data_IF_039135036082
#
_entry.id   IF_039135036082
#
_cell.length_a   1.000
_cell.length_b   1.000
_cell.length_c   1.000
_cell.angle_alpha   90.00
_cell.angle_beta   90.00
_cell.angle_gamma   90.00
#
_symmetry.space_group_name_H-M   'P 1'
#
loop_
_entity.id
_entity.type
_entity.pdbx_description
1 polymer ?
#
# COMPACT_ATOMS: atom_id res chain seq x y z
N UNK A 1 15.91 -32.20 -16.06
CA UNK A 1 15.34 -32.41 -14.60
C UNK A 1 15.10 -31.23 -14.29
N UNK A 2 13.76 -31.18 -13.88
CA UNK A 2 12.74 -29.88 -13.67
C UNK A 2 12.88 -30.05 -12.08
N UNK A 3 13.35 -28.60 -11.42
CA UNK A 3 13.35 -28.61 -9.78
C UNK A 3 11.61 -28.83 -9.56
N UNK A 4 11.19 -29.40 -8.35
CA UNK A 4 9.85 -28.96 -7.99
C UNK A 4 9.18 -27.81 -7.70
N UNK A 5 8.11 -27.65 -7.71
CA UNK A 5 7.55 -26.58 -7.28
C UNK A 5 7.53 -26.62 -5.78
N UNK A 6 8.07 -25.63 -5.37
CA UNK A 6 7.80 -25.40 -3.72
C UNK A 6 6.22 -25.70 -3.22
N UNK A 7 5.67 -26.35 -2.11
CA UNK A 7 4.66 -26.53 -1.45
C UNK A 7 4.36 -25.63 -0.75
N UNK A 8 3.50 -25.09 -1.31
CA UNK A 8 2.91 -24.08 -0.46
C UNK A 8 2.06 -22.59 -0.79
N UNK A 9 1.49 -23.28 -1.95
CA UNK A 9 0.45 -22.03 -2.47
C UNK A 9 -1.27 -21.93 -2.92
N UNK A 10 -1.86 -22.44 -1.37
CA UNK A 10 -2.97 -22.74 -1.33
C UNK A 10 -3.57 -21.39 -0.58
N UNK A 11 -3.97 -20.26 -1.24
CA UNK A 11 -4.77 -19.72 -0.66
C UNK A 11 -4.84 -18.35 -0.08
N UNK A 12 -3.85 -17.38 -0.78
CA UNK A 12 -3.69 -16.06 -0.91
C UNK A 12 -4.10 -15.43 -1.96
N UNK A 13 -5.26 -14.39 -2.12
CA UNK A 13 -5.27 -13.56 -2.45
C UNK A 13 -4.36 -12.85 -3.02
N UNK A 14 -3.05 -12.89 -3.71
CA UNK A 14 -2.72 -11.74 -3.68
C UNK A 14 -2.69 -10.27 -4.47
N UNK A 15 -2.74 -8.87 -3.83
CA UNK A 15 -2.98 -7.88 -4.64
C UNK A 15 -1.99 -7.30 -5.54
N UNK A 16 -2.58 -6.95 -6.54
CA UNK A 16 -1.98 -6.22 -7.42
C UNK A 16 -1.61 -4.77 -7.22
N UNK A 17 -0.78 -4.38 -8.29
CA UNK A 17 0.12 -3.25 -8.17
C UNK A 17 -1.10 -2.13 -8.09
N UNK A 18 -2.36 -2.08 -8.84
CA UNK A 18 -2.92 -1.46 -9.97
C UNK A 18 -4.50 -1.25 -7.90
N UNK A 19 -4.42 -2.18 -7.38
CA UNK A 19 -5.37 -2.54 -6.57
C UNK A 19 -4.71 -1.84 -4.92
N UNK A 20 -2.91 -1.91 -5.13
CA UNK A 20 -2.81 -1.35 -4.44
C UNK A 20 -2.48 0.21 -4.45
N UNK A 21 -2.54 0.90 -5.94
CA UNK A 21 -2.30 2.48 -6.25
C UNK A 21 -3.94 2.54 -5.81
N UNK A 22 -5.23 1.92 -6.21
CA UNK A 22 -6.29 2.67 -5.38
C UNK A 22 -6.30 2.93 -3.80
N UNK A 23 -5.91 1.58 -3.48
CA UNK A 23 -5.61 1.61 -1.91
C UNK A 23 -4.73 2.86 -1.38
N UNK A 24 -3.71 3.18 -1.94
CA UNK A 24 -3.14 4.45 -1.38
C UNK A 24 -3.69 5.52 -1.73
N UNK A 25 -4.06 5.75 -2.93
CA UNK A 25 -5.12 7.24 -3.16
C UNK A 25 -6.41 6.80 -2.27
N UNK A 26 -6.87 6.18 -1.60
CA UNK A 26 -8.09 6.49 -0.80
C UNK A 26 -7.04 6.56 0.46
N UNK A 27 -6.13 6.24 0.85
CA UNK A 27 -5.49 6.28 2.10
C UNK A 27 -5.01 7.72 1.76
N UNK A 28 -4.73 8.31 0.57
CA UNK A 28 -4.48 10.00 0.66
C UNK A 28 -5.42 10.95 1.27
N UNK A 29 -6.56 10.79 1.06
CA UNK A 29 -7.74 11.65 0.97
C UNK A 29 -7.82 11.42 2.64
N UNK A 30 -7.28 10.49 3.62
CA UNK A 30 -6.87 11.07 4.72
C UNK A 30 -6.33 12.37 5.40
N UNK A 31 -5.85 12.55 4.58
CA UNK A 31 -5.16 13.98 5.03
C UNK A 31 -5.84 15.03 4.56
N UNK A 32 -7.00 15.04 3.66
CA UNK A 32 -7.85 16.12 3.36
C UNK A 32 -8.08 17.67 4.18
N UNK A 33 -7.83 18.26 3.94
CA UNK A 33 -7.98 19.86 4.30
C UNK A 33 -7.13 19.90 6.04
N UNK A 34 -6.00 19.06 5.82
CA UNK A 34 -5.03 18.88 7.38
C UNK A 34 -3.55 18.75 7.03
N UNK A 35 -3.32 18.54 5.77
CA UNK A 35 -1.77 18.44 5.31
C UNK A 35 -1.28 19.99 4.67
N UNK A 36 -2.69 20.75 3.50
CA UNK A 36 -2.29 22.11 2.96
C UNK A 36 -1.01 22.74 3.62
N UNK A 37 0.13 23.25 3.54
CA UNK A 37 0.08 23.38 1.96
C UNK A 37 0.76 21.60 1.39
N UNK A 38 0.78 21.04 1.68
CA UNK A 38 0.97 19.95 1.68
C UNK A 38 -0.10 19.15 0.25
N UNK A 39 0.98 18.04 -0.21
CA UNK A 39 -0.27 17.08 -1.11
C UNK A 39 -0.16 16.64 -0.36
N UNK A 40 -1.65 15.51 -0.97
CA UNK A 40 -2.03 14.55 -0.16
C UNK A 40 -0.89 13.51 -0.74
N UNK A 41 -0.83 12.45 0.30
CA UNK A 41 0.08 11.79 -0.15
C UNK A 41 -0.31 10.08 0.75
N UNK A 42 -0.72 9.17 0.32
CA UNK A 42 -0.57 7.47 0.95
C UNK A 42 0.53 7.08 -0.32
N UNK A 43 0.61 5.16 1.14
CA UNK A 43 1.83 4.68 0.31
C UNK A 43 1.39 3.36 1.28
N UNK A 44 1.77 2.15 0.17
CA UNK A 44 1.20 1.14 1.01
C UNK A 44 2.73 0.35 0.34
N UNK A 45 2.73 -0.87 0.93
CA UNK A 45 3.76 -1.29 1.09
C UNK A 45 3.63 -3.07 0.75
N UNK A 46 4.31 -3.55 0.08
CA UNK A 46 3.87 -4.80 -0.77
C UNK A 46 4.71 -5.77 -0.29
N UNK A 47 4.47 -6.93 0.33
CA UNK A 47 5.59 -7.93 -0.34
C UNK A 47 4.63 -9.19 -0.60
N UNK A 48 5.68 -10.12 -1.57
CA UNK A 48 5.25 -11.08 -2.16
C UNK A 48 3.44 -11.11 -2.42
N UNK A 49 3.15 -10.01 -2.57
CA UNK A 49 1.77 -10.09 -3.18
C UNK A 49 1.20 -9.60 -2.07
N UNK A 50 1.03 -9.49 -1.01
CA UNK A 50 0.32 -8.90 0.41
C UNK A 50 1.21 -7.35 0.59
N UNK A 51 -0.61 -6.95 1.47
CA UNK A 51 0.24 -5.92 2.38
C UNK A 51 0.98 -5.99 3.50
N UNK A 52 1.80 -5.21 3.36
CA UNK A 52 2.94 -5.63 4.85
C UNK A 52 2.96 -3.75 5.55
N UNK A 53 2.43 -2.83 4.99
CA UNK A 53 2.69 -1.99 5.06
C UNK A 53 1.45 -0.56 4.64
N UNK A 54 1.27 0.04 5.32
CA UNK A 54 0.15 1.56 4.93
C UNK A 54 0.27 2.54 5.60
N UNK A 55 0.24 3.84 5.23
CA UNK A 55 0.30 4.98 5.58
C UNK A 55 0.10 6.65 5.10
N UNK A 56 -0.28 7.53 5.40
CA UNK A 56 -0.35 8.69 5.08
C UNK A 56 -0.60 10.02 5.51
N UNK A 57 0.34 11.20 4.78
CA UNK A 57 0.53 12.04 5.37
C UNK A 57 -1.16 12.70 6.38
N UNK A 58 -0.56 12.97 7.70
CA UNK A 58 -2.05 13.09 8.34
C UNK A 58 -2.45 14.64 8.64
N UNK A 59 -1.06 15.63 8.74
CA UNK A 59 -1.19 16.95 9.32
C UNK A 59 -0.06 17.76 8.90
N UNK A 60 0.09 18.83 8.37
CA UNK A 60 0.96 19.67 7.87
C UNK A 60 1.87 19.44 9.40
N UNK A 61 3.43 19.67 8.97
CA UNK A 61 4.52 19.14 10.11
C UNK A 61 4.54 18.14 10.62
N UNK A 62 3.94 17.09 10.20
CA UNK A 62 3.85 15.71 11.10
C UNK A 62 4.68 14.93 9.93
N UNK A 63 4.87 13.50 9.96
CA UNK A 63 6.19 12.68 9.37
C UNK A 63 4.73 12.43 7.78
N UNK A 64 5.91 11.72 6.84
CA UNK A 64 5.12 11.44 5.62
C UNK A 64 4.80 10.05 5.78
#
# INVERSE_FOLDING_TARGET
MAEPPAAGETGRTRVTEQQAMELALELALGGWGRVSPNPLVGAVLLKDGAVVGRGHHREYGAPH
#
